data_IF_039410699209
#
_entry.id   IF_039410699209
#
_cell.length_a   1.000
_cell.length_b   1.000
_cell.length_c   1.000
_cell.angle_alpha   90.00
_cell.angle_beta   90.00
_cell.angle_gamma   90.00
#
_symmetry.space_group_name_H-M   'P 1'
#
loop_
_entity.id
_entity.type
_entity.pdbx_description
1 polymer ?
#
# COMPACT_ATOMS: atom_id res chain seq x y z
N UNK A 1 0.95 33.89 9.36
CA UNK A 1 0.57 33.40 10.82
C UNK A 1 -0.30 32.55 10.85
N UNK A 2 -1.20 32.82 10.30
CA UNK A 2 -2.87 32.11 10.46
C UNK A 2 -2.37 30.82 9.91
N UNK A 3 -2.12 30.32 9.17
CA UNK A 3 -2.04 29.08 8.73
C UNK A 3 -1.01 28.20 9.73
N UNK A 4 -0.04 28.46 9.59
CA UNK A 4 0.88 28.11 10.83
C UNK A 4 0.15 27.87 12.15
N UNK A 5 -0.31 28.56 13.06
CA UNK A 5 -1.29 28.17 13.66
C UNK A 5 -2.41 27.63 13.66
N UNK A 6 -3.16 27.43 12.54
CA UNK A 6 -4.09 25.94 11.94
C UNK A 6 -3.62 24.87 12.12
N UNK A 7 -2.40 24.85 11.48
CA UNK A 7 -1.51 23.57 11.20
C UNK A 7 -1.10 22.94 12.48
N UNK A 8 -0.69 23.88 13.09
CA UNK A 8 -0.02 23.28 14.31
C UNK A 8 -1.32 22.56 15.33
N UNK A 9 -2.21 23.46 15.15
CA UNK A 9 -4.05 23.26 15.83
C UNK A 9 -4.48 21.48 15.69
N UNK A 10 -3.89 21.63 14.01
CA UNK A 10 -4.82 19.96 13.50
C UNK A 10 -3.71 18.93 13.80
N UNK A 11 -2.22 19.24 13.63
CA UNK A 11 -1.30 17.99 13.99
C UNK A 11 -1.61 18.01 15.81
N UNK A 12 -1.93 19.29 16.67
CA UNK A 12 -2.39 18.70 18.35
C UNK A 12 -3.23 17.98 18.01
N UNK A 13 -4.99 18.21 17.42
CA UNK A 13 -5.67 17.46 17.46
C UNK A 13 -5.91 15.95 16.89
N UNK A 14 -5.25 15.76 15.95
CA UNK A 14 -4.28 14.02 15.55
C UNK A 14 -3.72 13.41 16.21
N UNK A 15 -2.30 14.17 17.06
CA UNK A 15 -2.16 13.52 17.28
C UNK A 15 -2.90 13.06 18.92
N UNK A 16 -3.75 13.51 19.63
CA UNK A 16 -4.94 13.20 20.55
C UNK A 16 -5.26 11.90 20.46
N UNK A 17 -5.55 12.06 18.94
CA UNK A 17 -6.22 10.80 18.34
C UNK A 17 -5.31 9.67 18.20
N UNK A 18 -4.27 9.88 17.96
CA UNK A 18 -3.49 8.94 17.37
C UNK A 18 -2.49 8.28 18.93
N UNK A 19 -2.77 9.04 19.81
CA UNK A 19 -1.71 8.49 21.14
C UNK A 19 -2.93 7.99 21.51
N UNK A 20 -4.10 8.65 21.83
CA UNK A 20 -5.36 7.99 22.31
C UNK A 20 -5.84 6.25 21.95
N UNK A 21 -6.00 6.71 19.99
CA UNK A 21 -5.88 5.17 19.76
C UNK A 21 -4.90 3.90 20.33
N UNK A 22 -3.98 4.24 20.40
CA UNK A 22 -2.73 3.77 20.99
C UNK A 22 -2.97 3.12 22.28
N UNK A 23 -3.37 4.31 23.14
CA UNK A 23 -4.05 4.06 24.30
C UNK A 23 -5.24 2.91 24.91
N UNK A 24 -6.57 3.28 23.95
CA UNK A 24 -7.89 3.11 24.77
C UNK A 24 -8.02 1.53 24.43
N UNK A 25 -7.02 1.46 23.46
CA UNK A 25 -7.47 -0.13 23.10
C UNK A 25 -7.55 -1.59 24.21
N UNK A 26 -7.87 -1.25 25.37
CA UNK A 26 -7.63 -1.91 26.78
C UNK A 26 -9.47 -2.49 26.82
N UNK A 27 -10.51 -1.74 25.78
CA UNK A 27 -11.53 -1.73 26.30
C UNK A 27 -12.84 -2.18 25.51
N UNK A 28 -12.04 -3.49 24.57
CA UNK A 28 -13.09 -4.21 23.74
C UNK A 28 -12.81 -6.06 24.03
N UNK A 29 -12.99 -6.23 24.67
CA UNK A 29 -14.04 -7.77 25.42
C UNK A 29 -14.38 -7.38 26.46
N UNK A 30 -16.25 -7.57 26.58
CA UNK A 30 -16.97 -8.04 27.21
C UNK A 30 -18.74 -7.79 26.73
N UNK A 31 -18.97 -8.27 26.25
CA UNK A 31 -20.58 -8.44 26.36
C UNK A 31 -21.26 -8.40 27.91
N UNK A 32 -22.31 -7.36 28.20
CA UNK A 32 -23.19 -7.45 29.57
C UNK A 32 -23.60 -8.99 29.93
N UNK A 33 -23.56 -9.26 31.37
CA UNK A 33 -23.90 -10.46 32.05
C UNK A 33 -25.41 -10.35 31.63
N UNK A 34 -26.40 -11.68 31.57
CA UNK A 34 -27.53 -11.98 32.19
C UNK A 34 -27.52 -13.80 32.51
N UNK A 35 -27.30 -13.59 33.97
CA UNK A 35 -28.19 -14.25 34.92
C UNK A 35 -27.41 -16.09 34.84
N UNK A 36 -26.80 -16.85 36.08
CA UNK A 36 -26.46 -17.60 36.43
C UNK A 36 -28.13 -18.92 36.29
N UNK A 37 -27.75 -19.93 35.98
CA UNK A 37 -28.69 -21.23 36.20
C UNK A 37 -27.45 -21.73 36.90
N UNK A 38 -27.90 -23.48 37.96
CA UNK A 38 -26.95 -24.19 38.29
C UNK A 38 -26.94 -25.15 38.06
N UNK A 39 -26.18 -26.41 38.27
CA UNK A 39 -26.08 -28.01 38.20
C UNK A 39 -25.95 -28.60 36.92
N UNK A 40 -24.73 -29.28 36.89
CA UNK A 40 -23.95 -30.42 37.90
C UNK A 40 -23.31 -30.95 36.70
N UNK A 41 -21.59 -31.71 37.20
CA UNK A 41 -21.11 -32.80 37.69
C UNK A 41 -20.96 -33.14 36.18
N UNK A 42 -19.24 -33.24 35.74
CA UNK A 42 -18.49 -34.20 35.50
C UNK A 42 -18.86 -35.35 34.47
N UNK A 43 -17.79 -36.28 34.18
CA UNK A 43 -16.53 -35.92 33.66
C UNK A 43 -16.00 -36.30 32.41
N UNK A 44 -14.18 -36.28 32.71
CA UNK A 44 -13.45 -36.70 31.47
C UNK A 44 -13.75 -38.31 30.75
N UNK A 45 -13.12 -38.28 29.48
CA UNK A 45 -12.42 -39.39 29.18
C UNK A 45 -11.25 -39.38 28.28
N UNK A 46 -9.64 -39.62 28.94
CA UNK A 46 -8.96 -39.49 28.08
C UNK A 46 -9.04 -41.03 27.11
N UNK A 47 -8.02 -41.48 26.20
CA UNK A 47 -7.16 -42.17 25.92
C UNK A 47 -6.80 -42.17 24.23
N UNK A 48 -5.67 -42.10 23.67
CA UNK A 48 -4.75 -42.90 23.69
C UNK A 48 -4.58 -43.93 22.27
N UNK A 49 -3.69 -43.75 21.64
CA UNK A 49 -2.85 -44.21 20.81
C UNK A 49 -3.02 -45.44 19.94
N UNK A 50 -2.88 -45.42 18.35
CA UNK A 50 -1.64 -46.77 17.94
C UNK A 50 -1.74 -46.72 16.07
N UNK A 51 -0.47 -46.10 15.83
CA UNK A 51 -0.13 -46.57 14.44
C UNK A 51 0.41 -48.39 13.90
N UNK A 52 0.84 -48.89 13.12
CA UNK A 52 0.56 -48.69 11.81
C UNK A 52 0.35 -50.40 11.20
N UNK A 53 0.20 -50.20 10.05
CA UNK A 53 0.29 -51.95 9.27
C UNK A 53 0.51 -51.71 7.87
N UNK A 54 1.40 -52.77 7.20
CA UNK A 54 2.35 -52.16 5.78
C UNK A 54 1.52 -52.68 4.62
N UNK A 55 2.25 -52.54 3.61
CA UNK A 55 2.39 -52.53 2.12
C UNK A 55 2.76 -53.90 1.52
N UNK A 56 1.74 -54.32 0.69
CA UNK A 56 2.83 -54.49 -0.65
C UNK A 56 2.65 -54.34 -1.76
N UNK A 57 3.85 -54.31 -2.23
CA UNK A 57 4.13 -53.55 -3.55
C UNK A 57 3.91 -54.22 -5.33
N UNK A 58 4.08 -53.47 -6.09
CA UNK A 58 4.42 -53.60 -7.84
C UNK A 58 4.06 -53.03 -8.67
N UNK A 59 5.10 -53.03 -9.45
CA UNK A 59 5.38 -52.47 -11.13
C UNK A 59 5.98 -51.64 -11.46
N UNK A 60 6.98 -51.43 -11.85
CA UNK A 60 7.76 -50.48 -12.74
C UNK A 60 7.34 -50.51 -14.11
N UNK A 61 6.99 -49.29 -14.83
CA UNK A 61 7.55 -49.43 -16.01
C UNK A 61 8.15 -47.97 -16.47
N UNK A 62 8.96 -48.45 -17.36
CA UNK A 62 10.27 -47.08 -17.64
C UNK A 62 9.04 -46.39 -19.09
N UNK A 63 8.77 -45.10 -19.03
CA UNK A 63 9.01 -44.68 -20.21
C UNK A 63 9.93 -43.44 -20.25
N UNK A 64 10.66 -43.79 -21.71
CA UNK A 64 11.72 -42.97 -22.19
C UNK A 64 11.45 -41.20 -23.11
N UNK A 65 12.39 -40.38 -22.35
CA UNK A 65 11.86 -38.74 -22.96
C UNK A 65 13.07 -38.95 -23.97
N UNK A 66 12.60 -38.23 -25.28
CA UNK A 66 12.89 -37.40 -26.40
C UNK A 66 12.74 -36.54 -26.27
N UNK A 67 13.77 -35.63 -26.49
CA UNK A 67 13.74 -34.08 -26.80
C UNK A 67 12.68 -33.69 -28.10
N UNK A 68 12.12 -32.95 -27.97
CA UNK A 68 11.51 -32.22 -28.80
C UNK A 68 12.48 -30.81 -29.11
N UNK A 69 12.11 -30.37 -30.23
CA UNK A 69 13.05 -28.89 -31.03
C UNK A 69 12.55 -28.02 -30.35
N UNK A 70 13.83 -26.66 -30.39
CA UNK A 70 13.37 -25.13 -30.06
C UNK A 70 12.75 -24.63 -31.65
N UNK A 71 11.55 -24.57 -31.79
CA UNK A 71 10.91 -23.40 -32.47
C UNK A 71 11.23 -22.06 -32.12
N UNK A 72 11.93 -21.13 -33.11
CA UNK A 72 12.00 -19.72 -33.05
C UNK A 72 10.81 -18.96 -33.13
N UNK A 73 10.33 -18.24 -31.47
CA UNK A 73 8.99 -17.27 -32.01
C UNK A 73 10.02 -16.56 -32.49
N UNK A 74 9.16 -15.97 -33.36
CA UNK A 74 9.06 -14.13 -34.50
C UNK A 74 9.51 -13.32 -32.79
N UNK A 75 10.07 -12.60 -32.98
CA UNK A 75 10.27 -11.13 -32.36
C UNK A 75 8.75 -10.14 -32.42
N UNK A 76 7.81 -10.40 -31.75
CA UNK A 76 6.80 -9.20 -31.64
C UNK A 76 7.17 -7.97 -31.90
N UNK A 77 6.38 -7.28 -32.88
CA UNK A 77 6.82 -5.64 -32.76
C UNK A 77 6.66 -5.51 -32.16
N UNK A 78 7.87 -4.53 -30.78
CA UNK A 78 8.13 -3.67 -29.80
C UNK A 78 6.74 -2.40 -30.18
N UNK A 79 5.67 -2.75 -29.52
CA UNK A 79 5.02 -0.94 -29.71
C UNK A 79 5.72 -0.08 -29.11
N UNK A 80 6.29 1.19 -29.78
CA UNK A 80 7.00 2.25 -28.91
C UNK A 80 6.31 3.17 -27.28
N UNK A 81 7.22 2.61 -26.74
CA UNK A 81 6.99 2.93 -25.21
C UNK A 81 6.64 4.53 -25.42
N UNK A 82 6.04 4.97 -24.17
CA UNK A 82 5.35 6.36 -24.43
C UNK A 82 6.60 7.70 -24.11
N UNK A 83 7.68 7.18 -23.85
CA UNK A 83 9.42 8.03 -23.81
C UNK A 83 9.86 7.95 -25.54
N UNK A 84 9.29 6.95 -26.42
CA UNK A 84 10.33 7.01 -27.09
C UNK A 84 10.05 8.37 -28.33
N UNK A 85 9.16 8.46 -28.40
CA UNK A 85 8.51 10.33 -28.97
C UNK A 85 9.16 11.51 -28.51
N UNK A 86 9.78 11.51 -27.72
CA UNK A 86 10.35 13.16 -27.41
C UNK A 86 11.57 12.53 -27.25
N UNK A 87 12.10 14.20 -27.78
CA UNK A 87 13.63 14.61 -27.92
C UNK A 87 14.46 15.16 -26.90
N UNK A 88 13.03 14.82 -25.72
CA UNK A 88 14.10 15.17 -24.35
C UNK A 88 15.22 14.40 -23.72
N UNK A 89 16.28 14.59 -23.66
CA UNK A 89 17.31 13.65 -23.08
C UNK A 89 16.92 13.53 -21.84
N UNK A 90 16.53 14.42 -20.90
CA UNK A 90 15.70 13.96 -18.90
C UNK A 90 14.63 12.36 -19.34
N UNK A 91 14.15 12.36 -20.53
CA UNK A 91 13.12 11.60 -20.54
C UNK A 91 14.06 9.76 -20.40
N UNK A 92 14.99 9.88 -20.61
CA UNK A 92 15.80 8.66 -20.71
C UNK A 92 14.90 8.08 -21.11
N UNK A 93 14.59 8.00 -22.61
CA UNK A 93 13.92 6.75 -23.49
C UNK A 93 14.21 5.61 -23.71
N UNK A 94 15.98 5.53 -24.23
CA UNK A 94 16.48 4.32 -24.48
C UNK A 94 16.60 3.17 -23.15
N UNK A 95 16.52 3.62 -21.88
CA UNK A 95 16.75 3.27 -20.69
C UNK A 95 15.62 3.10 -20.15
N UNK A 96 13.83 3.32 -20.40
CA UNK A 96 12.68 3.47 -20.18
C UNK A 96 12.35 1.98 -19.57
N UNK A 97 12.52 1.35 -20.85
CA UNK A 97 11.92 0.13 -20.40
C UNK A 97 12.81 -1.47 -19.86
N UNK A 98 14.31 -1.30 -19.49
CA UNK A 98 15.04 -1.52 -18.64
C UNK A 98 14.98 -1.32 -17.76
N UNK A 99 14.75 0.25 -16.80
CA UNK A 99 14.10 1.23 -15.85
C UNK A 99 13.22 -0.28 -15.43
N UNK A 100 11.87 -0.02 -16.24
CA UNK A 100 10.43 -0.65 -15.78
C UNK A 100 10.65 -1.67 -15.82
N UNK A 101 11.28 -2.71 -16.21
CA UNK A 101 11.60 -4.24 -15.88
C UNK A 101 11.99 -4.54 -15.10
N UNK A 102 13.21 -3.84 -14.82
CA UNK A 102 14.18 -3.71 -13.57
C UNK A 102 13.30 -3.73 -12.15
N UNK A 103 12.53 -2.84 -12.26
CA UNK A 103 11.50 -1.87 -11.27
C UNK A 103 10.64 -3.16 -11.09
N UNK A 104 10.34 -3.76 -11.90
CA UNK A 104 9.08 -4.78 -11.34
C UNK A 104 9.32 -6.03 -10.68
N UNK A 105 10.68 -6.27 -11.70
CA UNK A 105 11.26 -7.87 -11.09
C UNK A 105 11.83 -7.35 -9.40
N UNK A 106 11.73 -5.90 -9.35
CA UNK A 106 12.26 -5.44 -7.89
C UNK A 106 10.71 -5.92 -7.07
N UNK A 107 9.92 -5.44 -7.37
CA UNK A 107 8.60 -5.33 -6.73
C UNK A 107 8.56 -6.56 -5.94
N UNK A 108 8.44 -7.81 -6.75
CA UNK A 108 8.55 -9.10 -6.53
C UNK A 108 9.18 -10.04 -5.49
N UNK A 109 10.84 -9.17 -5.68
CA UNK A 109 11.59 -10.07 -4.65
C UNK A 109 11.21 -10.38 -3.56
N UNK A 110 10.51 -11.37 -2.64
CA UNK A 110 9.93 -12.13 -1.40
C UNK A 110 10.76 -10.81 -0.48
N UNK A 111 12.24 -10.84 -0.70
CA UNK A 111 12.98 -9.52 0.63
C UNK A 111 12.49 -8.10 0.79
N UNK A 112 11.96 -7.98 -0.63
CA UNK A 112 11.17 -6.23 -0.56
C UNK A 112 9.75 -6.03 -0.13
N UNK A 113 9.50 -7.58 -0.10
CA UNK A 113 8.09 -7.26 0.47
C UNK A 113 7.46 -7.17 1.85
N UNK A 114 6.46 -6.80 2.25
CA UNK A 114 5.83 -6.76 3.45
C UNK A 114 5.17 -8.10 3.49
N UNK A 115 5.10 -8.77 4.72
CA UNK A 115 3.99 -10.22 4.89
C UNK A 115 2.74 -9.80 4.81
N UNK A 116 2.00 -10.01 3.93
CA UNK A 116 0.47 -10.04 3.46
C UNK A 116 -0.31 -10.19 4.97
N UNK A 117 0.06 -10.88 5.79
CA UNK A 117 -0.54 -11.01 6.86
C UNK A 117 0.46 -11.17 8.26
N UNK A 118 1.36 -10.27 8.27
CA UNK A 118 2.29 -10.11 9.61
C UNK A 118 1.52 -9.55 10.73
N UNK A 119 0.20 -8.70 10.47
CA UNK A 119 -0.68 -8.55 11.96
C UNK A 119 -1.18 -10.02 12.39
N UNK A 120 -1.61 -11.12 12.20
CA UNK A 120 -2.01 -12.23 12.13
C UNK A 120 -0.91 -13.08 12.88
N UNK A 121 0.13 -13.59 11.78
CA UNK A 121 1.34 -13.95 12.52
C UNK A 121 2.55 -13.48 13.18
N UNK A 122 2.82 -12.34 12.87
CA UNK A 122 4.27 -11.66 13.86
C UNK A 122 3.66 -11.08 14.97
N UNK A 123 2.50 -9.59 14.62
CA UNK A 123 1.98 -8.92 15.79
C UNK A 123 0.90 -9.59 16.74
N UNK A 124 1.60 -9.09 18.18
CA UNK A 124 1.30 -9.65 19.25
C UNK A 124 -0.24 -8.76 19.59
N UNK A 125 -0.09 -7.21 19.51
CA UNK A 125 -0.02 -5.67 20.06
C UNK A 125 -0.38 -4.85 19.37
N UNK A 126 -0.37 -4.96 18.18
CA UNK A 126 -0.89 -3.83 16.94
C UNK A 126 -1.49 -4.38 16.20
N UNK A 127 -2.51 -4.04 15.65
CA UNK A 127 -3.96 -4.05 15.59
C UNK A 127 -3.82 -3.19 13.92
N UNK A 128 -4.44 -3.63 12.80
CA UNK A 128 -4.78 -3.35 11.75
C UNK A 128 -5.30 -2.04 11.71
N UNK A 129 -6.17 -1.47 12.79
CA UNK A 129 -6.85 0.02 13.37
C UNK A 129 -5.59 0.62 13.58
N UNK A 130 -4.87 0.39 14.31
CA UNK A 130 -3.62 0.97 14.55
C UNK A 130 -2.81 1.32 13.58
N UNK A 131 -2.62 0.59 12.58
CA UNK A 131 -1.61 0.47 11.92
C UNK A 131 -2.47 1.78 10.48
N UNK A 132 -3.53 1.66 10.55
CA UNK A 132 -4.68 3.20 9.96
C UNK A 132 -4.54 3.99 10.86
N UNK A 133 -4.66 4.22 11.85
CA UNK A 133 -4.14 5.53 12.59
C UNK A 133 -2.66 5.77 11.99
N UNK A 134 -2.33 4.96 12.47
CA UNK A 134 -0.77 5.68 12.30
C UNK A 134 -0.52 6.16 11.15
N UNK A 135 -0.32 5.63 10.07
CA UNK A 135 -0.40 5.94 8.44
C UNK A 135 -1.25 7.24 8.63
N UNK A 136 -2.72 7.49 8.74
CA UNK A 136 -3.77 8.71 8.79
C UNK A 136 -2.83 10.06 9.76
N UNK A 137 -2.18 9.64 10.41
CA UNK A 137 -1.52 10.83 10.91
C UNK A 137 0.24 10.84 10.44
N UNK A 138 0.44 10.26 9.79
CA UNK A 138 1.89 9.94 9.25
C UNK A 138 1.29 11.21 7.75
N UNK A 139 -0.07 10.90 7.13
CA UNK A 139 0.33 12.11 6.15
C UNK A 139 -0.12 13.68 6.75
N UNK A 140 -0.36 13.84 7.57
CA UNK A 140 -0.34 15.17 8.47
C UNK A 140 1.04 15.59 8.64
N UNK A 141 1.47 14.77 9.11
CA UNK A 141 3.35 14.82 9.18
C UNK A 141 3.93 15.36 8.00
N UNK A 142 4.03 14.77 7.14
CA UNK A 142 4.08 14.78 5.81
C UNK A 142 3.70 16.27 4.79
N UNK A 143 2.30 16.72 5.58
CA UNK A 143 1.69 18.26 4.83
C UNK A 143 2.79 19.01 5.70
N UNK A 144 2.73 18.77 7.17
CA UNK A 144 3.20 19.79 8.06
C UNK A 144 4.60 19.96 7.80
N UNK A 145 5.46 19.03 7.43
CA UNK A 145 6.59 19.19 6.98
C UNK A 145 7.25 19.28 5.38
N UNK A 146 5.95 19.05 4.65
CA UNK A 146 5.85 19.65 3.02
C UNK A 146 6.93 18.82 2.61
N UNK A 147 6.48 16.90 3.09
CA UNK A 147 7.53 16.22 2.32
C UNK A 147 6.67 15.97 1.26
N UNK A 148 7.74 15.24 -0.06
CA UNK A 148 7.68 14.37 -1.22
C UNK A 148 6.37 13.18 -0.77
N UNK A 149 5.51 13.18 -1.75
CA UNK A 149 4.82 12.31 -1.44
C UNK A 149 5.47 10.45 -1.81
N UNK A 150 6.69 10.95 -2.09
CA UNK A 150 7.46 9.58 -2.54
C UNK A 150 8.37 9.19 -1.22
N UNK A 151 8.74 10.36 -0.22
CA UNK A 151 8.44 9.97 1.32
C UNK A 151 7.84 9.14 1.96
N UNK A 152 6.71 9.86 1.67
CA UNK A 152 5.53 9.11 2.21
C UNK A 152 5.55 7.55 2.27
N UNK A 153 5.12 6.99 1.01
CA UNK A 153 5.25 5.75 0.18
C UNK A 153 6.49 5.16 1.14
N UNK A 154 7.62 5.44 0.97
CA UNK A 154 9.03 4.65 1.33
C UNK A 154 8.68 4.57 3.00
N UNK A 155 8.11 5.83 4.12
CA UNK A 155 7.65 5.67 5.14
C UNK A 155 6.87 4.41 5.41
N UNK A 156 5.91 3.63 4.52
CA UNK A 156 5.01 3.02 5.02
C UNK A 156 5.07 1.94 4.62
N UNK A 157 6.27 1.73 3.36
CA UNK A 157 6.64 0.71 2.98
C UNK A 157 7.71 -0.38 4.44
N UNK A 158 8.72 1.08 4.69
CA UNK A 158 9.92 0.74 5.84
C UNK A 158 8.58 0.24 7.05
N UNK A 159 7.68 0.79 7.75
CA UNK A 159 6.78 0.27 8.67
C UNK A 159 6.03 -0.92 8.61
N UNK A 160 5.44 -1.75 7.24
CA UNK A 160 4.88 -2.85 6.88
C UNK A 160 6.08 -3.68 7.13
N UNK A 161 7.66 -3.75 6.37
CA UNK A 161 8.42 -4.22 6.35
C UNK A 161 9.02 -4.60 7.38
N UNK A 162 8.61 -3.53 8.48
CA UNK A 162 9.49 -3.95 10.28
C UNK A 162 8.29 -4.85 10.61
N UNK A 163 7.30 -4.05 10.73
CA UNK A 163 6.16 -5.39 11.26
C UNK A 163 6.02 -7.05 10.51
N UNK A 164 6.64 -6.87 9.55
CA UNK A 164 6.34 -8.12 8.79
C UNK A 164 7.70 -9.45 9.42
N UNK A 165 8.62 -8.60 10.10
CA UNK A 165 9.83 -9.17 10.65
C UNK A 165 10.01 -8.87 12.34
N UNK A 166 9.74 -7.87 12.75
CA UNK A 166 10.08 -8.09 13.94
C UNK A 166 8.42 -7.85 15.05
N UNK A 167 7.82 -7.90 15.88
CA UNK A 167 7.04 -7.68 16.80
C UNK A 167 7.23 -6.20 17.33
N UNK A 168 6.56 -5.64 17.49
CA UNK A 168 6.49 -4.47 18.34
C UNK A 168 5.03 -4.04 19.50
N UNK A 169 5.35 -3.39 20.53
CA UNK A 169 4.63 -3.37 21.44
C UNK A 169 4.38 -1.86 20.67
N UNK A 170 2.91 -1.40 21.28
CA UNK A 170 1.76 -0.54 20.48
C UNK A 170 2.24 0.69 20.93
N UNK A 171 2.89 0.59 21.67
CA UNK A 171 3.06 1.97 22.52
C UNK A 171 4.71 2.62 21.49
N UNK A 172 5.47 1.88 21.20
CA UNK A 172 6.67 2.27 20.30
C UNK A 172 6.35 2.12 19.13
N UNK A 173 4.58 1.95 18.59
CA UNK A 173 4.18 1.94 17.48
C UNK A 173 4.44 3.78 16.49
N UNK A 174 4.08 5.14 17.42
CA UNK A 174 4.39 5.95 16.94
C UNK A 174 6.04 6.10 16.89
N UNK A 175 6.91 5.72 17.25
CA UNK A 175 8.24 5.75 17.77
C UNK A 175 8.99 5.15 16.20
N UNK A 176 8.81 4.05 16.08
CA UNK A 176 8.68 3.25 14.34
C UNK A 176 8.12 4.14 13.29
N UNK A 177 6.84 4.98 13.41
CA UNK A 177 6.35 5.82 12.43
C UNK A 177 7.55 7.11 12.01
N UNK A 178 7.87 7.84 13.05
CA UNK A 178 8.50 8.93 13.12
C UNK A 178 9.88 8.38 12.24
N UNK A 179 10.22 7.32 13.15
CA UNK A 179 11.58 6.82 12.35
C UNK A 179 12.00 6.17 10.74
N UNK A 180 11.19 5.74 10.76
CA UNK A 180 10.60 4.95 9.46
C UNK A 180 10.47 6.63 8.28
N UNK A 181 9.93 7.69 9.21
CA UNK A 181 9.50 8.75 8.15
C UNK A 181 10.82 9.67 7.90
N UNK A 182 12.22 9.70 9.33
CA UNK A 182 13.14 10.05 9.12
C UNK A 182 13.64 9.75 8.13
N UNK A 183 14.21 8.03 7.97
CA UNK A 183 15.08 7.30 7.07
C UNK A 183 14.21 7.38 5.53
N UNK A 184 13.30 7.53 5.44
CA UNK A 184 12.43 7.90 3.92
C UNK A 184 12.76 9.53 3.51
N UNK A 185 13.04 10.40 4.35
CA UNK A 185 13.37 11.58 4.31
C UNK A 185 14.71 12.19 4.17
N UNK A 186 15.60 11.29 4.60
CA UNK A 186 17.03 11.40 4.38
C UNK A 186 17.50 10.61 2.97
N UNK A 187 16.07 9.90 2.43
CA UNK A 187 16.61 8.96 1.38
C UNK A 187 15.94 9.64 -0.09
N UNK A 188 14.85 10.27 0.22
CA UNK A 188 14.58 11.25 -0.84
C UNK A 188 14.36 12.40 -1.05
N UNK A 189 14.63 13.46 -0.07
CA UNK A 189 14.58 14.88 0.28
C UNK A 189 15.84 15.59 0.10
N UNK A 190 15.58 16.71 -0.86
CA UNK A 190 17.05 17.39 -1.18
C UNK A 190 16.96 18.15 0.48
N UNK A 191 16.05 18.46 1.60
CA UNK A 191 16.96 19.02 2.51
C UNK A 191 15.99 18.39 3.62
N UNK A 192 16.34 17.81 4.21
CA UNK A 192 15.87 16.26 5.10
C UNK A 192 15.34 17.09 6.23
N UNK A 193 14.21 16.86 7.59
CA UNK A 193 13.89 17.66 8.56
C UNK A 193 14.95 16.88 9.29
N UNK A 194 15.70 17.51 10.40
CA UNK A 194 16.41 17.06 11.50
C UNK A 194 15.92 15.84 12.61
N UNK A 195 16.85 15.12 13.99
CA UNK A 195 15.77 14.32 14.09
C UNK A 195 15.24 15.35 15.11
N UNK A 196 15.56 16.18 15.65
CA UNK A 196 14.96 17.48 16.82
C UNK A 196 13.53 17.65 16.35
N UNK A 197 12.94 17.66 14.60
CA UNK A 197 12.13 17.81 13.97
C UNK A 197 11.24 16.66 14.65
N UNK A 198 11.49 16.06 14.43
CA UNK A 198 10.66 14.63 14.56
C UNK A 198 9.86 14.11 15.94
N UNK A 199 11.27 14.84 16.93
CA UNK A 199 10.90 14.48 18.66
C UNK A 199 9.92 15.31 18.61
N UNK A 200 10.01 16.64 17.98
CA UNK A 200 9.22 17.91 18.04
C UNK A 200 7.35 17.82 17.87
N UNK A 201 7.54 16.84 16.58
CA UNK A 201 6.05 16.92 16.54
C UNK A 201 5.28 15.67 16.85
N UNK A 202 6.03 15.10 17.99
CA UNK A 202 5.71 13.80 18.74
C UNK A 202 5.60 14.40 20.03
N UNK A 203 5.61 15.63 20.57
CA UNK A 203 5.33 16.17 21.34
C UNK A 203 6.37 15.85 22.56
N UNK A 204 7.90 15.97 22.13
CA UNK A 204 9.03 15.66 22.96
C UNK A 204 8.35 13.78 23.40
N UNK A 205 7.29 13.19 23.53
CA UNK A 205 7.18 11.79 23.59
C UNK A 205 8.35 10.80 23.74
N UNK A 206 9.48 11.07 22.66
CA UNK A 206 10.29 10.31 22.57
C UNK A 206 11.65 11.53 22.63
N UNK A 207 12.76 10.69 22.98
CA UNK A 207 13.96 11.59 22.96
C UNK A 207 14.76 11.26 21.93
N UNK A 208 16.31 12.15 20.96
CA UNK A 208 16.69 11.73 20.26
C UNK A 208 17.39 10.57 20.07
N UNK A 209 17.65 9.73 21.31
CA UNK A 209 18.51 8.70 21.26
C UNK A 209 17.65 7.57 20.76
N UNK A 210 16.19 7.21 21.53
CA UNK A 210 15.55 6.45 20.92
C UNK A 210 14.98 6.47 19.32
N UNK A 211 14.78 8.06 19.20
CA UNK A 211 14.57 7.97 17.29
C UNK A 211 15.49 7.23 16.52
N UNK A 212 17.28 7.89 17.04
CA UNK A 212 18.13 7.56 16.51
C UNK A 212 18.33 5.95 16.56
N UNK A 213 18.01 4.77 17.75
CA UNK A 213 18.15 3.94 18.33
C UNK A 213 17.39 3.22 16.97
N UNK A 214 16.39 3.32 17.11
CA UNK A 214 14.84 3.28 16.56
C UNK A 214 15.26 2.99 14.88
N UNK A 215 15.57 4.08 13.93
CA UNK A 215 16.22 4.19 12.87
C UNK A 215 16.94 3.20 12.76
N UNK A 216 18.36 3.01 13.83
CA UNK A 216 19.05 2.27 13.55
C UNK A 216 18.95 0.55 13.70
N UNK A 217 17.78 0.11 14.42
CA UNK A 217 16.80 -0.97 14.24
C UNK A 217 16.37 -1.50 12.98
N UNK A 218 15.76 -0.01 12.75
CA UNK A 218 15.22 -0.59 11.32
C UNK A 218 15.79 -0.74 9.94
N UNK A 219 16.74 -0.17 10.14
CA UNK A 219 17.98 0.44 9.02
C UNK A 219 18.26 -1.53 8.82
N UNK A 220 18.59 -1.74 10.32
CA UNK A 220 19.47 -3.12 10.12
C UNK A 220 18.28 -4.61 9.84
N UNK A 221 17.01 -4.28 10.27
CA UNK A 221 15.99 -5.31 10.62
C UNK A 221 15.62 -5.35 8.32
N UNK A 222 16.02 -4.02 7.62
CA UNK A 222 15.75 -3.93 6.17
C UNK A 222 16.93 -4.29 5.49
N UNK A 223 18.18 -4.58 6.37
CA UNK A 223 19.58 -5.36 5.84
C UNK A 223 20.02 -3.99 4.69
N UNK A 224 19.78 -2.22 5.04
CA UNK A 224 19.80 -1.46 4.39
C UNK A 224 19.26 -1.23 2.76
N UNK A 225 18.43 -1.86 2.53
CA UNK A 225 17.35 -1.92 1.58
C UNK A 225 16.52 -0.86 1.37
N UNK A 226 16.67 0.25 0.85
CA UNK A 226 15.76 1.58 1.31
C UNK A 226 15.03 1.84 -0.18
N UNK A 227 15.63 1.14 -1.20
CA UNK A 227 14.94 1.82 -2.59
C UNK A 227 14.31 0.84 -3.36
N UNK A 228 13.00 0.59 -2.47
CA UNK A 228 12.25 -0.22 -3.24
C UNK A 228 11.41 0.34 -3.68
N UNK A 229 10.65 -0.17 -5.26
CA UNK A 229 9.37 -0.01 -5.84
C UNK A 229 7.90 0.73 -5.17
N UNK A 230 7.32 1.89 -4.92
CA UNK A 230 6.30 2.34 -4.69
C UNK A 230 5.05 1.75 -5.65
N UNK A 231 3.54 2.37 -5.26
CA UNK A 231 2.93 2.77 -6.16
C UNK A 231 3.11 3.23 -7.04
N UNK A 232 3.86 5.01 -6.09
CA UNK A 232 4.14 6.08 -7.15
C UNK A 232 4.87 5.61 -8.78
N UNK A 233 5.19 5.07 -8.00
CA UNK A 233 6.53 4.60 -9.62
C UNK A 233 6.30 4.10 -11.00
N UNK A 234 5.01 3.29 -10.28
CA UNK A 234 4.09 2.97 -11.11
C UNK A 234 3.28 3.85 -12.10
N UNK A 235 2.52 4.60 -11.21
CA UNK A 235 1.68 5.23 -11.05
C UNK A 235 2.24 6.86 -12.58
N UNK A 236 3.31 6.76 -12.41
CA UNK A 236 3.53 8.15 -13.21
C UNK A 236 3.85 7.48 -14.57
N UNK A 237 4.19 6.33 -14.72
CA UNK A 237 3.76 5.39 -16.01
C UNK A 237 2.57 5.26 -16.66
N UNK A 238 2.22 4.86 -15.62
CA UNK A 238 0.05 4.31 -15.95
C UNK A 238 -0.73 5.79 -16.44
N UNK A 239 -0.05 6.78 -15.31
CA UNK A 239 -1.09 8.04 -15.50
C UNK A 239 -0.77 8.57 -16.86
N UNK A 240 0.55 8.55 -17.08
CA UNK A 240 0.78 9.31 -18.74
C UNK A 240 -0.12 8.23 -19.66
N UNK A 241 0.24 7.01 -19.63
CA UNK A 241 -0.81 5.96 -20.76
C UNK A 241 -2.12 6.34 -20.74
N UNK A 242 -3.11 6.22 -19.25
CA UNK A 242 -4.32 6.40 -19.33
C UNK A 242 -4.98 8.18 -20.16
N UNK A 243 -4.06 8.81 -20.15
CA UNK A 243 -3.51 9.81 -20.74
C UNK A 243 -3.43 10.26 -22.33
N UNK A 244 -3.31 9.55 -22.75
CA UNK A 244 -2.94 9.47 -24.36
C UNK A 244 -3.85 9.90 -25.29
N UNK A 245 -4.55 10.12 -24.97
CA UNK A 245 -6.26 10.45 -25.78
C UNK A 245 -6.32 11.75 -25.61
N UNK A 246 -6.08 11.98 -24.50
CA UNK A 246 -6.26 13.96 -24.16
C UNK A 246 -5.23 14.65 -24.93
N UNK A 247 -5.28 15.80 -25.86
CA UNK A 247 -5.16 16.89 -25.94
C UNK A 247 -4.52 17.72 -25.14
N UNK A 248 -4.39 17.85 -23.85
CA UNK A 248 -3.66 18.47 -22.64
C UNK A 248 -3.93 17.20 -21.37
N UNK A 249 -2.61 17.83 -20.55
CA UNK A 249 -3.17 16.87 -19.45
C UNK A 249 -4.41 17.41 -18.83
N UNK A 250 -4.70 16.06 -17.82
CA UNK A 250 -6.04 16.25 -17.15
C UNK A 250 -5.56 16.25 -16.30
N UNK A 251 -5.51 17.07 -15.08
CA UNK A 251 -5.02 17.48 -14.10
C UNK A 251 -6.12 16.61 -12.81
N UNK A 252 -6.97 16.36 -12.99
CA UNK A 252 -8.02 16.15 -12.23
C UNK A 252 -7.70 14.93 -12.13
N UNK A 253 -7.72 14.06 -13.14
CA UNK A 253 -7.18 12.69 -13.74
C UNK A 253 -5.94 12.59 -12.74
N UNK A 254 -5.37 12.90 -12.76
CA UNK A 254 -3.77 13.27 -12.44
C UNK A 254 -3.99 12.99 -10.32
N UNK A 255 -4.54 14.21 -9.69
CA UNK A 255 -4.93 14.35 -8.74
C UNK A 255 -5.57 13.01 -8.07
N UNK A 256 -7.01 12.91 -8.92
CA UNK A 256 -7.43 11.84 -8.11
C UNK A 256 -6.59 10.54 -8.36
N UNK A 257 -6.28 9.96 -8.99
CA UNK A 257 -4.91 9.36 -9.00
C UNK A 257 -4.26 9.00 -7.95
N UNK A 258 -3.42 10.17 -7.28
CA UNK A 258 -2.68 10.39 -6.52
C UNK A 258 -3.95 10.23 -4.94
N UNK A 259 -4.65 11.39 -4.82
CA UNK A 259 -5.86 10.31 -4.02
C UNK A 259 -6.27 9.13 -3.56
N UNK A 260 -6.68 8.35 -4.33
CA UNK A 260 -7.19 6.91 -4.50
C UNK A 260 -6.04 6.08 -4.32
N UNK A 261 -4.31 6.38 -4.54
CA UNK A 261 -3.23 5.89 -4.33
C UNK A 261 -3.05 6.02 -2.78
N UNK A 262 -3.13 6.94 -2.21
CA UNK A 262 -2.95 7.80 -0.90
C UNK A 262 -3.73 7.28 -0.04
N UNK A 263 -5.32 7.12 -0.08
CA UNK A 263 -5.88 5.94 0.11
C UNK A 263 -5.91 5.19 0.74
N UNK A 264 -4.69 4.13 -0.37
CA UNK A 264 -4.88 2.52 -0.16
C UNK A 264 -3.72 2.34 0.45
N UNK A 265 -2.79 3.57 1.19
CA UNK A 265 -2.06 3.46 2.12
C UNK A 265 -2.58 3.21 3.62
N UNK A 266 -3.90 3.35 3.74
CA UNK A 266 -4.41 3.31 5.00
C UNK A 266 -4.89 1.97 4.98
N UNK A 267 -5.32 1.50 4.67
CA UNK A 267 -6.07 0.05 4.44
C UNK A 267 -4.92 -1.00 4.29
N UNK A 268 -5.08 -2.14 5.62
CA UNK A 268 -4.01 -2.76 5.71
C UNK A 268 -4.14 -3.93 3.97
N UNK A 269 -5.80 -4.38 4.14
CA UNK A 269 -6.19 -5.29 3.06
C UNK A 269 -5.27 -4.98 1.42
N UNK A 270 -4.57 -3.82 1.69
CA UNK A 270 -3.76 -3.30 0.39
C UNK A 270 -2.68 -3.96 0.15
N UNK A 271 -1.81 -4.47 1.26
CA UNK A 271 -0.28 -4.89 1.72
C UNK A 271 -0.27 -6.13 0.88
N UNK A 272 -1.32 -7.24 0.80
CA UNK A 272 -1.28 -8.26 0.02
C UNK A 272 -0.82 -7.95 -1.45
N UNK A 273 -0.93 -6.32 -1.77
CA UNK A 273 -0.87 -6.40 -3.61
C UNK A 273 0.12 -5.98 -3.96
N UNK A 274 1.06 -6.32 -5.12
CA UNK A 274 2.08 -5.34 -5.83
C UNK A 274 1.93 -4.06 -5.81
N UNK A 275 2.82 -3.10 -5.56
CA UNK A 275 3.05 -1.79 -6.27
C UNK A 275 2.04 -1.24 -7.53
N UNK A 276 2.35 -2.18 -8.20
CA UNK A 276 2.24 -2.25 -9.66
C UNK A 276 0.34 -2.35 -10.22
N UNK A 277 0.05 -3.83 -9.44
CA UNK A 277 -1.11 -4.12 -9.26
C UNK A 277 -2.03 -2.69 -8.63
N UNK A 278 -1.58 -2.09 -7.44
CA UNK A 278 -2.45 -0.92 -6.73
C UNK A 278 -2.24 0.27 -7.93
N UNK A 279 -1.38 0.29 -8.20
CA UNK A 279 -1.08 1.53 -9.27
C UNK A 279 -2.42 1.28 -10.62
N UNK A 280 -1.96 0.00 -11.12
CA UNK A 280 -3.05 -0.34 -12.00
C UNK A 280 -4.35 -0.13 -11.71
N UNK A 281 -5.08 -0.91 -10.82
CA UNK A 281 -6.20 -0.43 -9.93
C UNK A 281 -6.48 1.07 -9.29
N UNK A 282 -5.92 1.58 -9.10
CA UNK A 282 -6.01 3.28 -8.87
C UNK A 282 -6.24 4.20 -10.29
N UNK A 283 -5.78 3.64 -11.47
CA UNK A 283 -6.04 4.13 -12.88
C UNK A 283 -7.08 3.40 -13.43
N UNK A 284 -8.14 2.71 -13.29
CA UNK A 284 -9.04 1.64 -13.51
C UNK A 284 -10.21 2.93 -12.97
N UNK A 285 -9.91 2.68 -11.49
CA UNK A 285 -10.77 3.65 -10.92
C UNK A 285 -11.14 5.02 -11.02
N UNK A 286 -10.10 5.62 -11.10
CA UNK A 286 -10.02 7.07 -11.53
C UNK A 286 -10.87 7.26 -12.97
N UNK A 287 -10.39 6.49 -14.00
CA UNK A 287 -11.15 6.95 -14.96
C UNK A 287 -12.46 6.37 -14.86
N UNK A 288 -13.12 4.91 -13.75
CA UNK A 288 -14.31 4.81 -13.52
C UNK A 288 -15.06 6.03 -13.19
N UNK A 289 -14.35 6.60 -11.69
CA UNK A 289 -14.35 8.09 -11.01
C UNK A 289 -15.36 8.96 -12.46
N UNK A 290 -14.58 9.66 -13.04
CA UNK A 290 -14.95 10.69 -13.86
C UNK A 290 -15.45 10.36 -15.13
N UNK A 291 -16.09 9.11 -15.59
CA UNK A 291 -16.46 8.39 -16.87
C UNK A 291 -17.04 7.43 -16.60
N UNK A 292 -18.21 6.76 -16.02
CA UNK A 292 -18.88 6.16 -15.28
C UNK A 292 -19.38 5.19 -16.42
N UNK A 293 -19.82 5.75 -18.01
CA UNK A 293 -20.28 5.30 -18.36
C UNK A 293 -19.43 4.67 -19.78
N UNK A 294 -18.23 4.67 -19.70
CA UNK A 294 -16.86 4.05 -20.37
C UNK A 294 -16.50 2.92 -19.76
N UNK A 295 -15.65 1.77 -20.19
CA UNK A 295 -15.11 1.13 -20.27
C UNK A 295 -13.76 1.52 -19.23
N UNK A 296 -13.33 1.62 -18.17
CA UNK A 296 -12.24 1.83 -17.56
C UNK A 296 -10.90 1.33 -17.58
N UNK A 297 -11.09 0.02 -18.45
CA UNK A 297 -9.95 -0.42 -19.08
C UNK A 297 -9.29 -0.19 -20.83
N UNK A 298 -8.24 -0.66 -21.04
CA UNK A 298 -8.26 -0.09 -22.48
C UNK A 298 -6.75 -0.93 -22.70
N UNK A 299 -7.05 -1.69 -23.92
CA UNK A 299 -5.52 -2.27 -24.50
C UNK A 299 -4.37 -1.49 -24.30
N UNK A 300 -4.17 -0.35 -24.32
CA UNK A 300 -3.21 0.00 -23.99
C UNK A 300 -2.71 0.20 -22.83
N UNK A 301 -3.25 0.19 -21.53
CA UNK A 301 -3.42 -0.42 -20.34
C UNK A 301 -2.96 -1.25 -20.07
N UNK A 302 -3.82 -2.46 -20.88
CA UNK A 302 -3.58 -3.99 -20.42
C UNK A 302 -1.96 -4.23 -20.78
N UNK A 303 -1.46 -3.58 -21.47
CA UNK A 303 -0.18 -4.52 -22.89
C UNK A 303 0.99 -3.80 -21.74
N UNK A 304 0.64 -2.51 -21.35
CA UNK A 304 1.97 -1.81 -20.55
C UNK A 304 2.11 -2.14 -18.99
N UNK A 305 0.92 -2.20 -18.87
CA UNK A 305 0.79 -2.92 -17.12
C UNK A 305 0.66 -4.53 -16.65
N UNK A 306 0.89 -5.04 -18.17
CA UNK A 306 0.21 -6.74 -17.93
C UNK A 306 -0.60 -7.33 -17.35
N UNK A 307 -1.94 -6.35 -16.73
CA UNK A 307 -2.96 -6.79 -15.73
C UNK A 307 -4.28 -7.13 -16.91
N UNK A 308 -4.93 -7.79 -16.96
CA UNK A 308 -6.16 -8.16 -17.26
C UNK A 308 -7.63 -7.40 -16.00
N UNK A 309 -8.08 -6.59 -16.73
CA UNK A 309 -9.56 -6.37 -15.53
C UNK A 309 -9.96 -7.00 -14.88
N UNK A 310 -10.11 -8.45 -15.12
CA UNK A 310 -10.16 -9.74 -13.69
C UNK A 310 -9.37 -9.74 -12.31
N UNK A 311 -8.42 -9.12 -12.93
CA UNK A 311 -6.87 -9.47 -12.03
C UNK A 311 -6.86 -8.33 -11.45
N UNK A 312 -7.27 -6.93 -11.89
CA UNK A 312 -7.11 -5.65 -11.09
C UNK A 312 -9.05 -6.22 -10.02
N UNK A 313 -9.91 -6.97 -10.10
CA UNK A 313 -11.11 -6.76 -9.82
C UNK A 313 -11.10 -6.71 -8.26
N UNK A 314 -10.65 -7.26 -7.35
CA UNK A 314 -10.05 -7.59 -5.75
C UNK A 314 -9.70 -6.15 -5.42
N UNK A 315 -8.79 -5.73 -5.78
CA UNK A 315 -7.60 -4.03 -5.77
C UNK A 315 -8.61 -3.11 -5.88
N UNK A 316 -9.82 -3.30 -7.23
CA UNK A 316 -10.21 -1.89 -7.17
C UNK A 316 -11.53 -1.86 -6.25
N UNK A 317 -12.63 -3.09 -5.78
CA UNK A 317 -12.81 -2.81 -5.32
C UNK A 317 -12.74 -2.55 -3.85
N UNK A 318 -11.40 -3.12 -3.30
CA UNK A 318 -10.86 -2.58 -1.88
C UNK A 318 -10.97 -0.82 -2.09
N UNK A 319 -10.35 -0.45 -3.44
CA UNK A 319 -9.83 1.21 -2.88
C UNK A 319 -11.55 1.96 -3.31
N UNK A 320 -12.58 1.36 -3.95
CA UNK A 320 -13.28 1.88 -4.34
C UNK A 320 -14.33 1.71 -3.11
N UNK A 321 -14.08 0.56 -2.10
CA UNK A 321 -14.71 0.92 -1.09
C UNK A 321 -13.94 2.24 0.21
N UNK A 322 -13.07 2.34 0.17
CA UNK A 322 -12.65 3.25 0.22
C UNK A 322 -12.78 4.41 0.26
N UNK A 323 -12.56 4.43 -1.45
CA UNK A 323 -13.09 5.68 -1.83
C UNK A 323 -14.38 6.42 -1.31
N UNK A 324 -15.37 5.04 -1.32
CA UNK A 324 -16.69 5.36 -0.26
C UNK A 324 -17.05 5.83 0.43
N UNK A 325 -16.00 5.71 1.62
CA UNK A 325 -15.67 5.43 3.26
C UNK A 325 -16.42 4.66 3.79
N UNK A 326 -16.80 3.17 2.90
CA UNK A 326 -17.05 2.14 3.51
C UNK A 326 -16.27 1.42 4.46
N UNK A 327 -15.09 1.73 3.84
CA UNK A 327 -13.48 1.25 5.22
C UNK A 327 -13.03 2.49 5.18
N UNK A 328 -12.18 2.57 6.31
CA UNK A 328 -11.20 3.63 6.75
C UNK A 328 -11.59 5.28 7.25
N UNK A 329 -13.48 4.76 7.24
CA UNK A 329 -14.14 6.29 6.89
C UNK A 329 -13.97 7.62 8.31
N UNK A 330 -13.36 6.34 9.37
CA UNK A 330 -13.03 8.05 10.42
C UNK A 330 -11.50 8.16 9.88
N UNK A 331 -11.07 7.54 9.35
CA UNK A 331 -9.23 8.24 9.17
C UNK A 331 -9.35 9.23 7.66
N UNK A 332 -9.31 10.75 8.04
CA UNK A 332 -9.53 11.34 7.32
C UNK A 332 -8.48 12.46 6.98
N UNK A 333 -7.34 12.25 7.25
CA UNK A 333 -5.82 13.48 7.07
C UNK A 333 -6.14 13.53 5.23
N UNK A 334 -6.17 12.06 4.69
CA UNK A 334 -5.87 12.05 2.96
C UNK A 334 -7.21 12.80 2.60
N UNK A 335 -8.25 12.29 2.74
CA UNK A 335 -9.73 13.40 2.52
C UNK A 335 -9.16 14.69 2.58
N UNK A 336 -8.93 14.92 3.16
CA UNK A 336 -9.28 16.79 3.83
C UNK A 336 -7.57 17.26 3.22
N UNK A 337 -6.86 16.42 3.09
CA UNK A 337 -5.31 16.97 2.27
C UNK A 337 -6.08 17.27 0.49
N UNK A 338 -6.40 16.30 0.35
CA UNK A 338 -6.96 16.28 -1.32
C UNK A 338 -8.45 16.83 -1.67
N UNK A 339 -9.66 17.34 -0.37
CA UNK A 339 -10.30 18.64 -0.80
C UNK A 339 -9.57 20.27 -0.72
N UNK A 340 -8.16 19.97 -0.62
CA UNK A 340 -7.67 21.48 -0.92
C UNK A 340 -7.79 21.74 -2.23
N UNK A 341 -7.98 22.90 -2.57
CA UNK A 341 -7.99 23.64 -3.93
C UNK A 341 -6.65 23.17 -4.77
N UNK A 342 -6.20 23.48 -4.20
CA UNK A 342 -4.29 22.77 -4.80
C UNK A 342 -4.60 21.75 -5.61
N UNK A 343 -5.68 20.45 -5.07
CA UNK A 343 -5.93 19.16 -5.54
C UNK A 343 -6.90 19.25 -6.74
N UNK A 344 -7.58 19.95 -6.86
CA UNK A 344 -8.59 20.47 -7.50
C UNK A 344 -10.44 19.56 -7.04
N UNK A 345 -10.02 19.87 -5.12
CA UNK A 345 -11.04 19.30 -5.09
C UNK A 345 -11.04 17.86 -5.24
N UNK A 346 -10.18 16.64 -5.76
CA UNK A 346 -10.69 15.44 -6.26
C UNK A 346 -11.13 14.93 -5.49
N UNK A 347 -11.41 15.23 -4.14
CA UNK A 347 -11.65 13.70 -2.50
C UNK A 347 -13.32 14.36 -2.79
N UNK A 348 -13.59 15.44 -3.13
CA UNK A 348 -15.30 15.65 -3.20
C UNK A 348 -16.06 15.35 -4.25
N UNK A 349 -15.19 14.41 -5.42
CA UNK A 349 -16.01 13.67 -6.60
C UNK A 349 -16.77 12.61 -6.10
N UNK A 350 -18.04 12.24 -7.03
CA UNK A 350 -19.24 11.05 -6.41
C UNK A 350 -18.87 9.98 -7.68
N UNK A 351 -17.95 9.24 -6.77
CA UNK A 351 -17.97 7.93 -7.50
C UNK A 351 -19.23 7.17 -7.30
N UNK A 352 -19.83 5.97 -8.87
CA UNK A 352 -20.95 5.25 -8.17
C UNK A 352 -21.01 4.77 -7.71
N UNK A 353 -21.84 3.77 -6.56
CA UNK A 353 -21.72 3.00 -5.83
C UNK A 353 -21.66 1.79 -5.87
N UNK A 354 -21.51 1.17 -7.41
CA UNK A 354 -21.52 0.07 -7.86
C UNK A 354 -20.59 0.37 -9.32
N UNK A 355 -19.52 -0.77 -9.15
CA UNK A 355 -19.15 -1.37 -10.87
C UNK A 355 -19.60 -2.20 -11.10
N UNK A 356 -20.22 -1.77 -12.82
CA UNK A 356 -20.39 -2.69 -13.76
C UNK A 356 -19.51 -4.55 -13.50
N UNK A 357 -19.92 -5.76 -13.18
CA UNK A 357 -19.34 -6.72 -13.60
C UNK A 357 -18.69 -6.97 -14.62
N UNK A 358 -19.50 -6.33 -15.58
CA UNK A 358 -18.67 -6.27 -17.14
C UNK A 358 -17.52 -5.49 -17.78
N UNK A 359 -17.30 -4.32 -16.46
CA UNK A 359 -16.08 -4.11 -16.52
C UNK A 359 -14.67 -4.24 -15.72
N UNK A 360 -14.92 -5.79 -15.77
CA UNK A 360 -13.75 -7.04 -15.35
C UNK A 360 -13.88 -8.03 -16.19
N UNK A 361 -14.55 -8.09 -17.12
CA UNK A 361 -14.59 -9.37 -18.05
C UNK A 361 -13.39 -8.77 -18.90
N UNK A 362 -12.87 -9.77 -19.75
CA UNK A 362 -11.27 -9.89 -19.94
C UNK A 362 -12.06 -9.28 -21.56
N UNK A 363 -11.48 -8.43 -22.10
CA UNK A 363 -11.21 -7.25 -23.18
C UNK A 363 -10.44 -9.23 -23.99
N UNK A 364 -12.00 -9.61 -25.13
CA UNK A 364 -11.35 -10.81 -25.96
C UNK A 364 -10.36 -9.75 -26.87
N UNK A 365 -8.86 -10.40 -27.39
CA UNK A 365 -8.37 -9.80 -28.15
C UNK A 365 -8.96 -9.76 -29.59
#
# INVERSE_FOLDING_TARGET
MADQENSVRITRAAKKRAAAAMAASDSLQLPPNKKRVVLGELPNLSNVAATPAAVPASGAQKQKFRPKKKEKVKAAVVAPDVGAKSDDPQMCGPYATDIYEYLHSMEMEPKRRPLHDYIEKVQKDVSHNMRGILVDWLVEVAEEYKLASDTLYLTISYIDRFLSSKALNRQRLQLLGVSSMLIAAKYEEISPPHVEDFCYITDNTYTKEEVVKMEADILKSLNFEMGNPTIKTFLRRFTRIAQENYKTPNLQLEFLVYYLAELSLLDYGCVKFLPSMVAASVIFLSRFTLRPKTHPWCSSLQHHSGYKPSELKECVLIIHDLQLSRRGGSLVAVREKYKQHKFKCVATLSSPSVIPVSYFEDIKE
#
